data_IF_536098936751
#
_entry.id   IF_536098936751
#
_cell.length_a   1.000
_cell.length_b   1.000
_cell.length_c   1.000
_cell.angle_alpha   90.00
_cell.angle_beta   90.00
_cell.angle_gamma   90.00
#
_symmetry.space_group_name_H-M   'P 1'
#
loop_
_entity.id
_entity.type
_entity.pdbx_description
1 polymer ?
#
# COMPACT_ATOMS: atom_id res chain seq x y z
N UNK A 1 39.94 -74.79 -31.91
CA UNK A 1 41.83 -74.61 -31.26
C UNK A 1 41.52 -73.47 -32.58
N UNK A 2 42.26 -73.09 -32.25
CA UNK A 2 43.44 -71.76 -33.53
C UNK A 2 42.05 -70.72 -34.49
N UNK A 3 42.10 -69.88 -34.25
CA UNK A 3 42.07 -68.54 -35.41
C UNK A 3 42.95 -67.29 -34.43
N UNK A 4 44.11 -67.31 -34.12
CA UNK A 4 45.15 -65.94 -34.32
C UNK A 4 45.10 -65.29 -35.52
N UNK A 5 44.53 -63.39 -34.69
CA UNK A 5 44.24 -62.53 -35.85
C UNK A 5 45.36 -61.93 -34.94
N UNK A 6 46.18 -61.20 -36.02
CA UNK A 6 47.07 -60.13 -35.91
C UNK A 6 46.32 -58.77 -35.87
N UNK A 7 47.16 -57.87 -35.50
CA UNK A 7 47.18 -56.56 -35.15
C UNK A 7 47.33 -56.64 -36.57
N UNK A 8 47.23 -54.66 -37.34
CA UNK A 8 47.72 -53.19 -36.79
C UNK A 8 46.74 -52.39 -36.97
N UNK A 9 46.51 -51.33 -36.87
CA UNK A 9 46.45 -49.78 -36.87
C UNK A 9 46.39 -49.01 -37.89
N UNK A 10 45.63 -47.84 -38.39
CA UNK A 10 45.80 -47.04 -38.41
C UNK A 10 45.09 -45.75 -38.42
N UNK A 11 44.91 -44.48 -38.10
CA UNK A 11 44.24 -43.34 -38.32
C UNK A 11 42.74 -42.66 -37.90
N UNK A 12 43.15 -42.29 -37.27
CA UNK A 12 41.38 -41.37 -36.09
C UNK A 12 41.89 -40.09 -35.49
N UNK A 13 42.16 -38.77 -36.39
CA UNK A 13 41.83 -37.60 -35.83
C UNK A 13 41.43 -37.71 -34.45
N UNK A 14 41.79 -37.10 -33.37
CA UNK A 14 41.44 -36.46 -32.39
C UNK A 14 40.99 -34.93 -32.39
N UNK A 15 39.41 -34.87 -32.51
CA UNK A 15 39.06 -33.84 -32.36
C UNK A 15 39.00 -33.23 -30.88
N UNK A 16 39.80 -32.17 -30.78
CA UNK A 16 40.20 -31.40 -29.50
C UNK A 16 38.53 -30.71 -29.51
N UNK A 17 37.37 -31.10 -28.52
CA UNK A 17 36.47 -30.22 -27.80
C UNK A 17 36.91 -29.33 -27.14
N UNK A 18 37.18 -28.02 -27.17
CA UNK A 18 37.13 -26.76 -26.34
C UNK A 18 36.15 -26.65 -26.07
N UNK A 19 36.00 -26.96 -24.45
CA UNK A 19 34.90 -26.50 -23.91
C UNK A 19 35.23 -25.82 -23.01
N UNK A 20 33.96 -24.76 -23.51
CA UNK A 20 33.83 -23.25 -23.68
C UNK A 20 33.83 -23.81 -21.55
N UNK A 21 34.60 -22.66 -21.04
CA UNK A 21 34.48 -21.89 -19.28
C UNK A 21 32.63 -22.12 -19.23
N UNK A 22 32.34 -22.71 -18.52
CA UNK A 22 30.90 -22.53 -18.13
C UNK A 22 31.25 -21.51 -16.59
N UNK A 23 30.35 -20.23 -17.33
CA UNK A 23 30.53 -18.86 -16.78
C UNK A 23 28.80 -19.59 -15.59
N UNK A 24 29.86 -20.18 -13.96
CA UNK A 24 29.39 -20.35 -12.93
C UNK A 24 27.75 -19.01 -12.84
N UNK A 25 26.48 -19.73 -12.55
CA UNK A 25 25.55 -19.18 -12.04
C UNK A 25 25.69 -18.36 -10.94
N UNK A 26 25.65 -17.05 -11.14
CA UNK A 26 25.94 -16.08 -10.12
C UNK A 26 25.00 -17.02 -8.64
N UNK A 27 25.16 -16.73 -7.55
CA UNK A 27 24.13 -16.83 -5.93
C UNK A 27 23.04 -16.05 -6.54
N UNK A 28 22.12 -16.54 -5.94
CA UNK A 28 20.84 -15.54 -5.83
C UNK A 28 20.88 -14.51 -4.76
N UNK A 29 21.15 -13.79 -5.36
CA UNK A 29 20.66 -12.03 -4.89
C UNK A 29 19.74 -12.36 -3.55
N UNK A 30 20.08 -13.02 -2.09
CA UNK A 30 18.79 -12.96 -1.39
C UNK A 30 18.35 -11.24 -0.88
N UNK A 31 16.98 -10.72 -1.11
CA UNK A 31 16.67 -9.42 -0.57
C UNK A 31 17.08 -9.11 0.63
N UNK A 32 17.63 -8.29 1.19
CA UNK A 32 17.74 -8.05 2.69
C UNK A 32 16.32 -8.14 3.45
N UNK A 33 16.48 -8.37 4.69
CA UNK A 33 14.88 -8.21 5.17
C UNK A 33 14.34 -7.60 5.06
N UNK A 34 13.61 -6.94 5.17
CA UNK A 34 12.61 -5.73 5.54
C UNK A 34 12.47 -5.69 6.88
N UNK A 35 12.95 -4.31 7.87
CA UNK A 35 12.57 -4.07 8.82
C UNK A 35 11.54 -3.02 9.20
N UNK A 36 10.48 -3.89 9.02
CA UNK A 36 9.20 -2.74 9.16
C UNK A 36 8.82 -2.74 10.52
N UNK A 37 8.53 -1.28 10.88
CA UNK A 37 8.11 -1.29 12.27
C UNK A 37 6.86 -2.09 13.20
N UNK A 38 7.32 -1.94 14.22
CA UNK A 38 6.20 -3.52 14.69
C UNK A 38 5.09 -2.99 14.32
N UNK A 39 4.01 -4.38 14.49
CA UNK A 39 3.11 -4.86 14.48
C UNK A 39 2.97 -4.53 12.96
N UNK A 40 3.33 -3.72 11.90
CA UNK A 40 2.99 -3.57 10.60
C UNK A 40 3.73 -4.70 9.76
N UNK A 41 4.46 -5.74 10.80
CA UNK A 41 4.34 -6.96 9.65
C UNK A 41 3.71 -7.72 9.63
N UNK A 42 2.48 -7.40 10.23
CA UNK A 42 1.05 -8.42 10.52
C UNK A 42 0.62 -7.79 9.10
N UNK A 43 -0.53 -8.65 8.88
CA UNK A 43 -1.77 -8.09 7.64
C UNK A 43 -2.44 -7.22 8.42
N UNK A 44 -2.83 -5.88 7.61
CA UNK A 44 -3.75 -4.93 8.20
C UNK A 44 -5.38 -4.80 7.29
N UNK A 45 -5.55 -5.81 7.08
CA UNK A 45 -6.59 -6.33 6.29
C UNK A 45 -7.82 -6.27 7.42
N UNK A 46 -8.93 -5.47 7.14
CA UNK A 46 -10.12 -5.38 8.16
C UNK A 46 -11.10 -4.28 8.07
N UNK A 47 -11.79 -3.48 8.79
CA UNK A 47 -12.31 -2.88 8.97
C UNK A 47 -12.15 -1.24 9.82
N UNK A 48 -12.07 -0.48 9.54
CA UNK A 48 -11.50 1.05 10.46
C UNK A 48 -12.80 2.04 10.39
N UNK A 49 -12.43 2.57 11.46
CA UNK A 49 -12.92 3.88 11.84
C UNK A 49 -12.63 5.36 11.76
N UNK A 50 -12.40 6.75 11.60
CA UNK A 50 -11.45 7.32 11.65
C UNK A 50 -11.83 8.05 13.37
N UNK A 51 -10.79 7.90 14.17
CA UNK A 51 -10.94 7.70 15.61
C UNK A 51 -11.51 9.57 16.00
N UNK A 52 -11.66 10.81 14.99
CA UNK A 52 -12.04 12.29 15.19
C UNK A 52 -13.65 11.89 15.02
N UNK A 53 -13.60 11.19 13.94
CA UNK A 53 -14.80 11.42 12.67
C UNK A 53 -15.31 10.08 12.55
N UNK A 54 -16.17 9.59 13.55
CA UNK A 54 -16.54 8.13 12.93
C UNK A 54 -17.82 7.84 11.82
N UNK A 55 -18.08 8.90 11.59
CA UNK A 55 -19.05 8.63 9.95
C UNK A 55 -17.64 8.51 8.79
N UNK A 56 -16.44 8.51 8.75
CA UNK A 56 -15.61 8.00 8.17
C UNK A 56 -15.09 6.54 8.03
N UNK A 57 -15.62 5.77 7.73
CA UNK A 57 -15.01 4.42 7.95
C UNK A 57 -13.99 4.02 6.71
N UNK A 58 -13.27 2.63 6.44
CA UNK A 58 -12.28 2.42 5.50
C UNK A 58 -12.68 1.15 5.91
N UNK A 59 -12.49 0.24 4.68
CA UNK A 59 -12.11 -1.23 4.08
C UNK A 59 -10.49 -1.39 4.17
N UNK A 60 -9.96 -1.81 4.51
CA UNK A 60 -8.73 -2.20 4.21
C UNK A 60 -8.17 -3.51 3.75
N UNK A 61 -7.49 -3.75 3.02
CA UNK A 61 -7.18 -5.04 2.19
C UNK A 61 -5.62 -4.76 2.14
N UNK A 62 -4.93 -6.04 2.56
CA UNK A 62 -3.45 -6.00 2.74
C UNK A 62 -3.46 -7.49 1.97
N UNK A 63 -2.29 -7.16 0.68
CA UNK A 63 -2.01 -8.48 0.22
C UNK A 63 -0.73 -8.90 0.72
N UNK A 64 0.13 -8.05 1.83
CA UNK A 64 1.46 -8.54 2.00
C UNK A 64 2.54 -7.82 1.38
N UNK A 65 2.06 -6.85 0.40
CA UNK A 65 3.31 -5.93 -0.21
C UNK A 65 2.49 -4.30 -0.31
N UNK A 66 1.37 -4.29 -0.08
CA UNK A 66 0.59 -3.12 -0.67
C UNK A 66 -0.68 -3.13 0.54
N UNK A 67 -0.92 -1.96 1.10
CA UNK A 67 -2.02 -1.68 1.77
C UNK A 67 -2.97 -0.79 1.33
N UNK A 68 -4.35 -1.46 0.60
CA UNK A 68 -5.36 -0.37 0.30
C UNK A 68 -6.26 0.03 1.61
N UNK A 69 -6.45 1.19 1.22
CA UNK A 69 -7.80 1.90 2.18
C UNK A 69 -8.61 2.52 1.09
N UNK A 70 -10.32 1.75 1.13
CA UNK A 70 -10.91 2.52 0.09
C UNK A 70 -11.63 2.90 1.42
N UNK A 71 -12.50 4.64 1.48
CA UNK A 71 -13.24 5.05 2.04
C UNK A 71 -14.91 4.65 1.96
N UNK A 72 -15.62 4.13 3.27
CA UNK A 72 -16.61 4.45 2.82
C UNK A 72 -17.21 4.74 3.84
N UNK A 73 -17.92 5.79 3.84
CA UNK A 73 -19.09 6.67 4.38
C UNK A 73 -19.78 6.12 4.75
N UNK A 74 -20.23 6.55 6.70
CA UNK A 74 -21.84 5.58 7.08
C UNK A 74 -22.84 6.13 5.89
N UNK A 75 -23.46 5.39 5.58
CA UNK A 75 -24.96 5.20 5.12
C UNK A 75 -26.18 6.16 6.26
N UNK A 76 -25.50 7.12 6.58
CA UNK A 76 -26.93 7.71 7.05
C UNK A 76 -27.86 8.08 6.42
N UNK A 77 -29.02 7.32 6.47
CA UNK A 77 -30.21 7.44 5.80
C UNK A 77 -30.25 8.62 4.60
N UNK A 78 -30.75 8.06 3.81
CA UNK A 78 -31.38 8.25 2.15
C UNK A 78 -30.39 7.56 1.14
N UNK A 79 -30.91 7.30 -0.28
CA UNK A 79 -30.19 6.89 -0.96
C UNK A 79 -29.81 8.57 -1.69
N UNK A 80 -28.42 8.72 -1.52
CA UNK A 80 -27.26 9.27 -2.40
C UNK A 80 -27.05 8.63 -3.65
N UNK A 81 -27.51 8.79 -4.43
CA UNK A 81 -27.08 8.82 -5.78
C UNK A 81 -25.25 8.17 -5.62
N UNK A 82 -24.61 7.28 -6.51
CA UNK A 82 -23.09 7.61 -5.95
C UNK A 82 -22.54 8.49 -6.67
N UNK A 83 -22.21 9.43 -5.90
CA UNK A 83 -21.72 11.01 -5.65
C UNK A 83 -20.30 10.83 -7.12
N UNK A 84 -20.94 11.48 -8.22
CA UNK A 84 -19.83 11.62 -9.26
C UNK A 84 -18.59 12.56 -8.75
N UNK A 85 -17.38 11.56 -8.45
CA UNK A 85 -16.18 12.18 -7.97
C UNK A 85 -15.35 12.26 -6.76
N UNK A 86 -15.56 11.63 -6.14
CA UNK A 86 -14.40 11.82 -4.69
C UNK A 86 -14.58 10.27 -4.02
N UNK A 87 -13.88 9.16 -5.08
CA UNK A 87 -13.39 8.14 -4.37
C UNK A 87 -12.04 8.31 -3.83
N UNK A 88 -12.02 8.87 -2.24
CA UNK A 88 -10.60 8.68 -1.29
C UNK A 88 -10.43 7.65 -1.55
N UNK A 89 -9.01 6.66 -1.55
CA UNK A 89 -8.92 5.92 -1.25
C UNK A 89 -6.94 6.13 -1.02
N UNK A 90 -6.43 5.40 0.16
CA UNK A 90 -5.18 4.93 0.16
C UNK A 90 -4.36 4.12 -0.04
N UNK A 91 -2.98 4.13 -0.51
CA UNK A 91 -2.64 2.81 -1.63
C UNK A 91 -1.33 3.30 -0.87
N UNK A 92 -0.89 2.12 0.11
CA UNK A 92 0.61 2.58 1.19
C UNK A 92 1.06 1.20 0.56
N UNK A 93 2.59 0.93 0.17
CA UNK A 93 3.51 0.05 -0.42
C UNK A 93 4.31 -0.24 0.83
N UNK A 94 4.52 -1.58 1.62
CA UNK A 94 5.45 -2.00 3.02
C UNK A 94 6.61 -1.38 2.52
N UNK A 95 7.68 -1.15 3.15
CA UNK A 95 9.08 -0.77 3.07
C UNK A 95 9.28 -1.11 4.43
N UNK A 96 11.06 -1.07 4.67
CA UNK A 96 11.29 -0.89 5.75
C UNK A 96 11.01 -0.43 6.77
N UNK A 97 11.31 1.54 6.08
CA UNK A 97 10.37 2.46 7.20
C UNK A 97 8.81 2.36 7.31
N UNK A 98 8.20 1.43 6.74
CA UNK A 98 6.58 1.09 7.46
C UNK A 98 6.13 1.02 5.75
N UNK A 99 4.70 1.56 6.23
CA UNK A 99 3.66 1.78 5.44
C UNK A 99 4.28 3.15 4.49
N UNK A 100 4.26 3.17 3.64
CA UNK A 100 4.40 4.66 2.46
C UNK A 100 3.99 4.34 1.03
N UNK A 101 3.25 6.18 0.65
CA UNK A 101 2.36 5.91 -0.23
C UNK A 101 1.93 7.28 -0.55
N UNK A 102 0.76 6.83 -1.14
CA UNK A 102 -0.08 8.15 -1.14
C UNK A 102 -1.88 7.89 -0.66
N UNK A 103 -1.95 9.14 -0.28
CA UNK A 103 -3.91 9.30 -0.05
C UNK A 103 -4.22 9.82 -1.53
N UNK A 104 -5.07 9.41 -2.63
CA UNK A 104 -5.84 9.64 -3.47
C UNK A 104 -7.10 10.56 -3.37
N UNK A 105 -6.86 11.50 -3.95
CA UNK A 105 -8.24 12.24 -3.79
C UNK A 105 -8.36 13.44 -4.90
N UNK A 106 -9.56 13.86 -4.87
CA UNK A 106 -9.82 14.87 -6.04
C UNK A 106 -10.10 16.06 -4.52
N UNK A 107 -9.26 17.49 -5.06
CA UNK A 107 -9.91 18.94 -4.74
C UNK A 107 -10.20 20.02 -5.91
N UNK A 108 -10.55 21.26 -5.38
CA UNK A 108 -11.15 21.85 -6.40
C UNK A 108 -10.31 23.19 -6.50
N UNK A 109 -9.71 24.20 -7.40
CA UNK A 109 -9.27 25.05 -7.58
C UNK A 109 -9.75 26.16 -7.51
N UNK A 110 -9.65 27.63 -6.99
CA UNK A 110 -10.69 28.56 -6.77
C UNK A 110 -11.27 29.18 -7.77
N UNK A 111 -11.04 28.31 -9.08
CA UNK A 111 -11.78 28.44 -10.15
C UNK A 111 -13.04 27.19 -10.35
N UNK A 112 -12.92 26.62 -9.70
CA UNK A 112 -13.71 25.17 -9.57
C UNK A 112 -13.36 24.01 -10.53
N UNK A 113 -12.01 23.83 -11.17
CA UNK A 113 -11.57 23.56 -11.68
C UNK A 113 -11.51 21.74 -10.58
N UNK A 114 -12.09 20.80 -11.08
CA UNK A 114 -11.89 19.45 -10.40
C UNK A 114 -10.13 18.83 -10.61
N UNK A 115 -9.34 18.60 -9.25
CA UNK A 115 -8.06 18.05 -9.50
C UNK A 115 -8.05 17.31 -8.90
N UNK A 116 -7.31 15.78 -9.44
CA UNK A 116 -6.75 14.94 -8.59
C UNK A 116 -5.53 15.04 -8.26
N UNK A 117 -5.61 14.73 -6.79
CA UNK A 117 -4.49 14.83 -5.93
C UNK A 117 -3.78 13.66 -5.60
N UNK A 118 -2.66 13.25 -5.24
CA UNK A 118 -1.83 12.29 -4.57
C UNK A 118 -1.17 13.24 -3.18
N UNK A 119 -2.02 12.59 -2.25
CA UNK A 119 -1.25 13.35 -0.93
C UNK A 119 -0.17 12.14 -0.11
N UNK A 120 1.38 12.45 -0.38
CA UNK A 120 2.13 11.72 -0.02
C UNK A 120 1.32 10.98 1.36
N UNK A 121 1.52 9.80 2.08
CA UNK A 121 0.60 9.30 3.46
C UNK A 121 2.11 8.11 3.89
N UNK A 122 1.97 8.20 5.09
CA UNK A 122 2.44 6.69 5.68
C UNK A 122 1.70 6.26 6.51
N UNK A 123 1.81 4.87 6.96
CA UNK A 123 1.65 4.65 8.58
C UNK A 123 2.61 4.68 9.80
N UNK A 124 2.73 5.42 10.48
CA UNK A 124 3.48 5.52 11.37
C UNK A 124 3.64 4.54 12.62
N UNK A 125 2.55 4.05 12.55
CA UNK A 125 1.79 2.90 13.44
C UNK A 125 1.28 2.23 13.36
N UNK A 126 1.36 0.76 13.64
CA UNK A 126 -0.07 -0.44 13.40
C UNK A 126 0.44 -0.96 14.75
N UNK A 127 -1.16 -1.10 15.01
CA UNK A 127 -1.20 -1.65 16.44
C UNK A 127 -2.75 -2.77 16.62
N UNK A 128 -2.57 -3.07 17.79
CA UNK A 128 -4.26 -4.27 17.54
C UNK A 128 -5.29 -3.30 17.87
N UNK A 129 -5.08 -1.94 18.09
CA UNK A 129 -6.18 -0.73 17.82
C UNK A 129 -6.59 -0.32 16.97
N UNK A 130 -5.58 -0.37 15.81
CA UNK A 130 -5.38 0.36 14.94
C UNK A 130 -4.42 0.63 14.23
N UNK A 131 -4.45 1.77 13.02
CA UNK A 131 -3.64 2.47 12.11
C UNK A 131 -3.45 4.00 12.96
N UNK A 132 -2.16 4.53 12.49
CA UNK A 132 -2.15 5.92 12.61
C UNK A 132 -1.25 6.16 11.61
N UNK A 133 -1.88 7.00 10.73
CA UNK A 133 -1.45 7.31 9.53
C UNK A 133 -0.93 9.29 9.68
N UNK A 134 -0.02 9.17 8.98
CA UNK A 134 0.26 10.43 8.72
C UNK A 134 0.47 11.08 7.42
N UNK A 135 -0.47 12.42 7.05
CA UNK A 135 -0.54 12.42 6.00
C UNK A 135 -0.69 14.22 5.47
N UNK A 136 -0.22 14.29 4.27
CA UNK A 136 -0.24 16.05 3.77
C UNK A 136 -1.58 16.54 3.67
N UNK A 137 -2.01 17.06 4.64
CA UNK A 137 -3.27 17.71 4.67
C UNK A 137 -4.20 18.56 3.86
N UNK A 138 -2.75 19.12 2.91
CA UNK A 138 -3.63 20.32 2.00
C UNK A 138 -2.26 21.03 1.31
N UNK A 139 -2.26 20.93 -0.30
CA UNK A 139 -1.31 21.36 -1.35
C UNK A 139 -2.07 22.58 -2.32
N UNK A 140 -1.25 23.73 -2.60
CA UNK A 140 -2.13 24.48 -2.99
C UNK A 140 -1.94 24.26 -5.02
N UNK A 141 -2.93 24.42 -5.59
CA UNK A 141 -3.04 24.27 -6.91
C UNK A 141 -3.16 25.09 -7.41
N UNK A 142 -2.63 25.52 -9.08
CA UNK A 142 -2.86 26.11 -9.95
C UNK A 142 -4.34 25.48 -10.88
N UNK A 143 -4.60 26.36 -11.89
CA UNK A 143 -5.91 26.07 -12.83
C UNK A 143 -5.62 24.85 -13.34
N UNK A 144 -4.37 24.67 -13.28
CA UNK A 144 -4.31 23.43 -14.73
C UNK A 144 -3.26 22.02 -13.37
N UNK A 145 -4.21 22.39 -12.55
CA UNK A 145 -3.76 21.05 -11.39
C UNK A 145 -2.68 21.06 -10.66
N UNK A 146 -1.43 21.71 -11.05
CA UNK A 146 -0.02 21.72 -10.88
C UNK A 146 0.05 22.47 -9.08
N UNK A 147 1.37 21.56 -8.70
CA UNK A 147 1.47 22.60 -7.46
C UNK A 147 1.71 24.44 -7.34
N UNK A 148 0.96 24.85 -7.23
CA UNK A 148 1.12 26.23 -6.99
C UNK A 148 2.50 27.04 -6.71
N UNK A 149 3.26 27.94 -7.42
CA UNK A 149 4.53 28.16 -7.29
C UNK A 149 4.48 29.07 -6.04
N UNK A 150 3.35 29.70 -5.51
CA UNK A 150 3.69 30.06 -4.30
C UNK A 150 2.57 29.73 -3.45
N UNK A 151 2.55 29.58 -2.11
CA UNK A 151 1.75 28.85 -1.30
C UNK A 151 1.85 28.54 -0.21
N UNK A 152 1.20 28.30 0.37
CA UNK A 152 1.68 27.71 2.46
C UNK A 152 2.51 26.18 2.15
N UNK A 153 3.40 26.61 2.88
CA UNK A 153 3.99 24.96 2.71
C UNK A 153 3.31 23.63 3.28
N UNK A 154 3.21 22.80 2.69
CA UNK A 154 2.27 21.48 3.00
C UNK A 154 2.49 21.05 4.37
N UNK A 155 1.06 21.04 4.93
CA UNK A 155 1.39 20.56 6.55
C UNK A 155 0.97 19.07 6.81
N UNK A 156 2.25 18.77 7.42
CA UNK A 156 1.45 17.18 8.02
C UNK A 156 0.36 17.04 9.01
N UNK A 157 -0.03 16.01 8.77
CA UNK A 157 -1.30 15.75 10.46
C UNK A 157 -1.55 14.26 10.28
N UNK A 158 -1.73 14.08 11.47
CA UNK A 158 -2.08 12.49 11.78
C UNK A 158 -3.31 12.41 11.96
N UNK A 159 -3.45 10.93 11.74
CA UNK A 159 -5.12 10.51 11.90
C UNK A 159 -4.93 9.37 12.19
N UNK A 160 -5.93 8.98 13.21
CA UNK A 160 -5.97 7.27 14.07
C UNK A 160 -7.56 7.12 13.27
N UNK A 161 -6.92 5.53 12.59
CA UNK A 161 -7.88 5.01 12.20
C UNK A 161 -8.14 3.50 13.38
N UNK A 162 -8.97 3.63 14.17
CA UNK A 162 -9.35 2.18 15.28
C UNK A 162 -10.13 1.23 14.17
N UNK A 163 -9.49 0.24 14.59
CA UNK A 163 -9.98 -1.29 13.87
C UNK A 163 -11.49 -1.22 14.58
N UNK A 164 -12.33 -2.21 13.62
CA UNK A 164 -13.36 -2.45 13.77
C UNK A 164 -14.83 -1.03 14.18
N UNK A 165 -16.11 -1.06 14.11
CA UNK A 165 -17.18 -0.63 14.38
C UNK A 165 -16.88 0.46 15.35
N UNK A 166 -17.54 1.46 15.31
CA UNK A 166 -16.92 2.74 16.25
C UNK A 166 -18.20 1.90 17.71
N UNK A 167 -17.80 2.23 18.78
CA UNK A 167 -18.89 1.99 20.18
C UNK A 167 -20.26 3.07 19.82
N UNK A 168 -21.41 2.08 20.03
CA UNK A 168 -23.01 2.39 20.28
C UNK A 168 -22.04 3.32 21.27
N UNK A 169 -22.84 4.65 20.89
CA UNK A 169 -23.33 5.41 22.44
C UNK A 169 -23.90 5.03 23.13
N UNK A 170 -24.21 4.27 24.44
CA UNK A 170 -24.70 4.17 25.02
C UNK A 170 -26.46 4.75 25.08
N UNK A 171 -27.32 3.86 24.95
CA UNK A 171 -28.77 4.14 24.32
C UNK A 171 -29.02 5.12 26.07
N UNK A 172 -29.26 6.27 25.68
CA UNK A 172 -29.63 7.08 27.02
C UNK A 172 -31.15 6.72 27.02
N UNK A 173 -31.19 5.59 28.75
CA UNK A 173 -32.53 4.74 28.78
C UNK A 173 -33.73 5.56 29.25
N UNK A 174 -34.57 5.49 28.24
CA UNK A 174 -35.24 6.17 28.34
C UNK A 174 -36.26 6.68 30.04
N UNK A 175 -36.25 8.05 30.44
CA UNK A 175 -36.17 7.71 31.80
C UNK A 175 -37.70 6.77 31.65
N UNK A 176 -37.93 6.36 33.13
CA UNK A 176 -39.46 5.48 33.53
C UNK A 176 -40.04 7.26 33.64
N UNK A 177 -40.43 7.09 33.48
CA UNK A 177 -42.11 8.36 33.97
C UNK A 177 -43.01 7.47 35.08
N UNK A 178 -43.34 8.21 36.26
CA UNK A 178 -43.95 7.74 37.55
C UNK A 178 -45.23 7.70 37.56
#
# INVERSE_FOLDING_TARGET
MSRKRFWIATGGLATVLMACPARTPAPPVTPPPLQVPPGCEKSQTGTYHHADNPAFRYLGEDDGGTLTLAVTRAREQREAAPDAGTTVNIVLHRTPEGFVGNTQATTFTPGGIACPVLFPTEAVRCDDQGLTLRSVASTALDEDCRPAPQGPAPTWKEQRLLRGEPAQAPDAGTPDAP
#
